data_IF_826865418937
#
_entry.id   IF_826865418937
#
_cell.length_a   1.000
_cell.length_b   1.000
_cell.length_c   1.000
_cell.angle_alpha   90.00
_cell.angle_beta   90.00
_cell.angle_gamma   90.00
#
_symmetry.space_group_name_H-M   'P 1'
#
loop_
_entity.id
_entity.type
_entity.pdbx_description
1 polymer ?
#
# COMPACT_ATOMS: atom_id res chain seq x y z
N UNK A 1 -2.44 -7.24 -32.35
CA UNK A 1 -3.92 -7.58 -31.37
C UNK A 1 -4.75 -6.70 -31.65
N UNK A 2 -5.96 -7.57 -31.70
CA UNK A 2 -7.15 -6.72 -31.60
C UNK A 2 -7.22 -5.82 -30.72
N UNK A 3 -7.41 -4.58 -30.95
CA UNK A 3 -7.72 -3.27 -29.90
C UNK A 3 -9.16 -2.79 -29.86
N UNK A 4 -10.24 -4.11 -30.27
CA UNK A 4 -11.37 -3.67 -30.21
C UNK A 4 -12.12 -4.34 -28.72
N UNK A 5 -12.46 -3.38 -27.88
CA UNK A 5 -12.68 -3.61 -26.79
C UNK A 5 -14.52 -3.27 -26.98
N UNK A 6 -15.14 -4.88 -26.52
CA UNK A 6 -16.95 -4.26 -25.94
C UNK A 6 -17.28 -4.08 -24.92
N UNK A 7 -17.88 -3.01 -24.55
CA UNK A 7 -18.51 -2.92 -22.78
C UNK A 7 -19.75 -3.53 -22.91
N UNK A 8 -19.66 -4.03 -22.11
CA UNK A 8 -21.55 -4.60 -21.13
C UNK A 8 -21.91 -3.06 -20.96
N UNK A 9 -23.38 -2.46 -20.77
CA UNK A 9 -23.84 -1.38 -20.32
C UNK A 9 -23.32 -0.94 -18.83
N UNK A 10 -23.21 -2.36 -17.43
CA UNK A 10 -22.52 -1.88 -16.15
C UNK A 10 -20.54 -1.50 -16.49
N UNK A 11 -20.18 -2.01 -17.38
CA UNK A 11 -19.17 -2.21 -17.57
C UNK A 11 -18.44 -0.11 -18.19
N UNK A 12 -19.55 0.07 -19.06
CA UNK A 12 -19.51 1.38 -19.77
C UNK A 12 -19.50 2.89 -18.29
N UNK A 13 -20.52 2.51 -17.92
CA UNK A 13 -21.18 3.42 -16.63
C UNK A 13 -19.82 3.10 -15.70
N UNK A 14 -19.57 2.07 -15.23
CA UNK A 14 -18.57 2.13 -14.06
C UNK A 14 -17.20 2.61 -14.46
N UNK A 15 -16.89 2.56 -16.05
CA UNK A 15 -15.85 2.92 -16.71
C UNK A 15 -15.80 4.72 -16.88
N UNK A 16 -17.15 5.75 -17.08
CA UNK A 16 -17.70 6.79 -17.09
C UNK A 16 -17.25 7.15 -15.75
N UNK A 17 -17.96 7.04 -14.49
CA UNK A 17 -17.68 7.33 -13.20
C UNK A 17 -16.06 7.04 -12.51
N UNK A 18 -15.42 6.02 -13.06
CA UNK A 18 -14.05 5.97 -12.90
C UNK A 18 -13.48 7.08 -13.48
N UNK A 19 -12.75 7.24 -14.79
CA UNK A 19 -13.09 8.40 -15.51
C UNK A 19 -12.83 9.80 -15.17
N UNK A 20 -14.09 10.22 -14.44
CA UNK A 20 -14.61 11.44 -14.02
C UNK A 20 -14.29 11.10 -12.28
N UNK A 21 -13.94 10.32 -11.37
CA UNK A 21 -14.66 10.12 -10.45
C UNK A 21 -13.18 10.41 -9.45
N UNK A 22 -12.39 9.14 -10.11
CA UNK A 22 -11.03 8.70 -9.57
C UNK A 22 -10.12 9.29 -8.72
N UNK A 23 -9.84 9.31 -7.64
CA UNK A 23 -8.83 9.96 -7.07
C UNK A 23 -7.54 10.18 -7.97
N UNK A 24 -7.01 8.94 -8.20
CA UNK A 24 -5.65 9.06 -9.06
C UNK A 24 -6.05 9.35 -10.97
N UNK A 25 -4.86 10.16 -11.16
CA UNK A 25 -5.30 10.54 -12.20
C UNK A 25 -4.61 9.39 -13.76
N UNK A 26 -4.02 8.74 -12.95
CA UNK A 26 -3.39 7.31 -13.89
C UNK A 26 -4.99 6.56 -14.36
N UNK A 27 -5.30 6.30 -13.48
CA UNK A 27 -6.76 5.62 -13.60
C UNK A 27 -7.72 6.00 -14.08
N UNK A 28 -8.31 7.32 -13.95
CA UNK A 28 -9.02 8.05 -14.93
C UNK A 28 -8.54 8.07 -16.13
N UNK A 29 -7.11 8.26 -16.44
CA UNK A 29 -6.57 8.32 -17.99
C UNK A 29 -6.79 7.19 -18.46
N UNK A 30 -6.93 5.97 -17.64
CA UNK A 30 -7.36 4.53 -18.18
C UNK A 30 -8.38 4.72 -18.20
N UNK A 31 -9.40 4.86 -17.57
CA UNK A 31 -10.86 4.30 -18.26
C UNK A 31 -11.27 5.44 -19.20
N UNK A 32 -10.70 6.89 -19.53
CA UNK A 32 -11.12 7.64 -20.51
C UNK A 32 -10.64 6.89 -21.52
N UNK A 33 -9.86 5.98 -22.07
CA UNK A 33 -8.62 5.49 -23.23
C UNK A 33 -9.73 4.50 -23.39
N UNK A 34 -10.01 3.63 -22.79
CA UNK A 34 -10.95 2.66 -23.01
C UNK A 34 -12.41 3.00 -23.34
N UNK A 35 -12.72 3.67 -23.34
CA UNK A 35 -14.25 4.46 -23.20
C UNK A 35 -14.22 5.04 -24.81
N UNK A 36 -12.64 5.62 -25.36
CA UNK A 36 -12.73 5.97 -26.68
C UNK A 36 -12.69 4.63 -27.40
N UNK A 37 -11.54 3.89 -26.77
CA UNK A 37 -11.38 2.10 -28.07
C UNK A 37 -13.10 1.87 -28.30
N UNK A 38 -13.63 1.59 -26.99
CA UNK A 38 -14.74 0.77 -27.15
C UNK A 38 -16.22 1.76 -28.15
N UNK A 39 -15.60 3.29 -28.35
CA UNK A 39 -16.54 3.99 -29.18
C UNK A 39 -15.90 3.99 -30.64
N UNK A 40 -15.09 3.11 -30.42
CA UNK A 40 -13.86 3.19 -32.09
C UNK A 40 -12.92 3.92 -32.18
N UNK A 41 -12.64 4.77 -31.49
CA UNK A 41 -11.53 5.60 -31.69
C UNK A 41 -9.82 4.53 -32.00
N UNK A 42 -9.01 4.62 -32.97
CA UNK A 42 -8.01 4.57 -33.26
C UNK A 42 -7.16 4.81 -32.01
N UNK A 43 -6.29 3.33 -31.60
CA UNK A 43 -5.39 4.16 -30.83
C UNK A 43 -4.10 5.11 -31.24
N UNK A 44 -3.89 5.31 -32.75
CA UNK A 44 -3.05 6.45 -32.61
C UNK A 44 -3.92 7.70 -32.18
N UNK A 45 -5.06 8.13 -32.39
CA UNK A 45 -5.80 8.91 -32.29
C UNK A 45 -5.84 9.34 -30.72
N UNK A 46 -6.37 8.43 -29.79
CA UNK A 46 -5.81 7.97 -28.49
C UNK A 46 -4.69 8.58 -27.99
N UNK A 47 -3.58 8.19 -28.32
CA UNK A 47 -2.40 8.87 -28.13
C UNK A 47 -2.06 10.31 -28.19
N UNK A 48 -2.59 11.04 -29.37
CA UNK A 48 -2.70 12.51 -29.67
C UNK A 48 -3.12 12.88 -28.80
N UNK A 49 -4.55 12.36 -28.20
CA UNK A 49 -5.65 13.46 -27.35
C UNK A 49 -5.29 13.23 -25.91
N UNK A 50 -4.51 11.47 -25.44
CA UNK A 50 -4.17 11.58 -23.85
C UNK A 50 -2.88 12.14 -23.51
N UNK A 51 -2.31 12.01 -24.72
CA UNK A 51 -0.59 12.26 -24.56
C UNK A 51 0.14 11.08 -23.86
N UNK A 52 0.27 9.69 -24.27
CA UNK A 52 0.61 8.65 -24.28
C UNK A 52 1.11 7.72 -24.98
N UNK A 53 1.89 6.94 -24.70
CA UNK A 53 2.98 6.03 -26.27
C UNK A 53 1.79 5.05 -26.51
N UNK A 54 1.73 4.38 -27.66
CA UNK A 54 0.95 3.27 -28.26
C UNK A 54 1.28 2.12 -27.46
N UNK A 55 2.43 1.90 -27.17
CA UNK A 55 2.52 0.78 -26.39
C UNK A 55 1.74 0.31 -24.71
N UNK A 56 1.78 1.82 -24.21
CA UNK A 56 0.63 2.10 -23.27
C UNK A 56 -0.87 1.75 -23.38
N UNK A 57 -1.40 2.43 -24.18
CA UNK A 57 -2.65 1.86 -24.77
C UNK A 57 -2.62 0.08 -24.56
N UNK A 58 -1.97 -0.48 -25.47
CA UNK A 58 -2.07 -1.81 -25.35
C UNK A 58 -1.97 -2.78 -24.34
N UNK A 59 -1.42 -1.80 -23.46
CA UNK A 59 -1.41 -2.52 -21.77
C UNK A 59 -2.27 -2.29 -21.32
N UNK A 60 -3.17 -0.93 -21.55
CA UNK A 60 -4.22 -1.32 -20.99
C UNK A 60 -5.58 -2.43 -21.72
N UNK A 61 -5.32 -1.76 -22.76
CA UNK A 61 -6.28 -3.63 -23.11
C UNK A 61 -6.11 -4.71 -23.03
N UNK A 62 -4.60 -5.28 -22.42
CA UNK A 62 -4.22 -5.88 -22.34
C UNK A 62 -4.55 -6.75 -20.79
N UNK A 63 -4.41 -5.59 -20.08
CA UNK A 63 -5.12 -5.81 -19.12
C UNK A 63 -6.63 -5.88 -18.24
N UNK A 64 -7.28 -5.07 -19.46
CA UNK A 64 -8.95 -5.14 -19.90
C UNK A 64 -8.98 -6.77 -20.01
N UNK A 65 -8.86 -7.27 -21.21
CA UNK A 65 -8.70 -8.67 -20.81
C UNK A 65 -8.47 -9.59 -20.05
N UNK A 66 -7.59 -9.34 -19.75
CA UNK A 66 -7.36 -10.34 -18.75
C UNK A 66 -7.47 -10.45 -17.41
N UNK A 67 -8.22 -8.92 -16.75
CA UNK A 67 -8.94 -8.96 -15.47
C UNK A 67 -9.80 -7.88 -15.76
N UNK A 68 -10.17 -7.42 -16.29
CA UNK A 68 -11.46 -6.21 -16.36
C UNK A 68 -11.06 -5.57 -16.06
N UNK A 69 -11.91 -4.54 -15.10
CA UNK A 69 -12.27 -3.18 -14.10
C UNK A 69 -11.23 -3.52 -13.07
N UNK A 70 -10.94 -4.72 -12.69
CA UNK A 70 -10.06 -5.07 -11.81
C UNK A 70 -8.30 -4.67 -12.12
N UNK A 71 -7.80 -4.88 -13.27
CA UNK A 71 -6.78 -4.96 -14.05
C UNK A 71 -6.42 -3.14 -13.95
N UNK A 72 -7.72 -2.42 -14.47
CA UNK A 72 -7.16 -1.65 -14.87
C UNK A 72 -6.98 -0.48 -13.28
N UNK A 73 -7.59 -0.90 -12.08
CA UNK A 73 -7.41 -0.59 -10.67
C UNK A 73 -5.59 -0.96 -10.32
N UNK A 74 -5.17 -1.78 -10.76
CA UNK A 74 -3.53 -2.72 -10.18
C UNK A 74 -2.83 -1.54 -10.78
N UNK A 75 -1.40 -1.46 -10.30
CA UNK A 75 -0.53 -0.95 -10.90
C UNK A 75 -0.01 0.91 -10.56
N UNK A 76 -1.15 1.33 -10.11
CA UNK A 76 -0.71 2.68 -9.28
C UNK A 76 -0.66 2.22 -8.03
N UNK A 77 1.35 2.16 -8.04
CA UNK A 77 2.31 2.00 -6.78
C UNK A 77 2.90 3.56 -6.40
N UNK A 78 2.16 3.94 -6.10
CA UNK A 78 2.31 5.48 -5.40
C UNK A 78 2.82 5.18 -3.61
N UNK A 79 4.20 5.66 -4.16
CA UNK A 79 5.30 6.23 -3.06
C UNK A 79 6.28 5.24 -3.29
N UNK A 80 7.19 5.81 -2.45
CA UNK A 80 8.58 4.83 -2.42
C UNK A 80 8.48 3.64 -1.91
N UNK A 81 9.17 2.59 -2.32
CA UNK A 81 9.34 1.14 -1.68
C UNK A 81 9.69 1.27 -0.56
N UNK A 82 8.68 0.39 -0.01
CA UNK A 82 9.38 -0.04 1.61
C UNK A 82 11.07 0.13 1.67
N UNK A 83 11.31 0.78 2.42
CA UNK A 83 12.89 0.79 2.71
C UNK A 83 13.30 -0.33 3.30
N UNK A 84 12.14 -1.34 4.25
CA UNK A 84 12.80 -2.84 4.92
C UNK A 84 11.96 -3.27 4.40
N UNK A 85 12.69 -4.75 4.44
CA UNK A 85 12.57 -5.88 3.67
C UNK A 85 11.27 -6.19 4.91
N UNK A 86 10.84 -7.21 4.50
CA UNK A 86 9.38 -8.21 5.45
C UNK A 86 10.18 -8.62 6.57
N UNK A 87 11.55 -9.16 6.27
CA UNK A 87 12.23 -9.88 7.48
C UNK A 87 12.91 -8.94 8.76
N UNK A 88 13.16 -7.70 7.97
CA UNK A 88 13.98 -6.28 8.81
C UNK A 88 12.69 -5.68 9.70
N UNK A 89 11.57 -5.77 9.11
CA UNK A 89 10.71 -5.30 9.97
C UNK A 89 9.77 -6.58 10.82
N UNK A 90 10.12 -8.02 10.48
CA UNK A 90 9.63 -8.86 11.92
C UNK A 90 11.19 -8.96 12.69
N UNK A 91 11.89 -8.63 12.15
CA UNK A 91 13.20 -8.61 13.72
C UNK A 91 13.02 -7.56 14.06
N UNK A 92 12.51 -6.18 13.61
CA UNK A 92 12.18 -5.16 14.68
C UNK A 92 10.98 -4.81 15.36
N UNK A 93 9.98 -5.57 15.13
CA UNK A 93 8.85 -5.93 15.82
C UNK A 93 9.14 -6.72 17.11
N UNK A 94 10.23 -7.58 16.55
CA UNK A 94 10.66 -9.30 17.59
C UNK A 94 11.25 -8.22 19.06
N UNK A 95 11.98 -7.63 18.48
CA UNK A 95 13.00 -6.77 19.12
C UNK A 95 12.32 -5.70 20.06
N UNK A 96 11.35 -5.15 19.37
CA UNK A 96 10.40 -4.27 20.44
C UNK A 96 9.48 -4.91 21.34
N UNK A 97 9.26 -6.02 21.16
CA UNK A 97 8.00 -6.67 21.92
C UNK A 97 8.75 -7.49 23.25
N UNK A 98 10.38 -8.07 22.60
CA UNK A 98 10.98 -8.34 23.90
C UNK A 98 11.55 -7.78 25.14
N UNK A 99 11.30 -6.42 24.77
CA UNK A 99 12.09 -5.55 25.42
C UNK A 99 11.68 -3.96 25.36
N UNK A 100 11.84 -2.92 26.25
CA UNK A 100 11.09 -1.84 26.31
C UNK A 100 12.16 -0.92 25.82
N UNK A 101 12.86 -1.15 24.19
CA UNK A 101 13.65 -0.74 24.01
C UNK A 101 13.65 0.93 23.45
N UNK A 102 14.52 1.50 23.39
CA UNK A 102 14.75 2.82 22.54
C UNK A 102 14.48 2.61 21.09
N UNK A 103 14.41 3.33 19.83
CA UNK A 103 13.74 3.36 18.38
C UNK A 103 15.75 2.86 18.07
N UNK A 104 16.69 3.38 18.76
CA UNK A 104 18.43 3.14 18.18
C UNK A 104 18.49 1.89 18.37
N UNK A 105 18.36 1.19 19.53
CA UNK A 105 18.20 0.01 19.96
C UNK A 105 17.72 -1.14 19.47
N UNK A 106 16.81 -1.08 18.43
CA UNK A 106 15.78 -2.00 17.66
C UNK A 106 16.61 -1.61 16.30
N UNK A 107 17.04 -0.66 16.41
CA UNK A 107 17.75 -0.32 14.70
C UNK A 107 19.53 -0.96 15.09
N UNK A 108 19.41 -1.17 16.12
CA UNK A 108 21.22 -2.10 16.31
C UNK A 108 20.78 -3.92 16.10
N UNK A 109 19.75 -3.49 16.64
CA UNK A 109 19.50 -5.28 16.59
C UNK A 109 18.88 -6.07 15.53
N UNK A 110 18.40 -4.56 14.06
CA UNK A 110 17.59 -5.18 12.89
C UNK A 110 19.53 -5.04 12.33
N UNK A 111 20.51 -4.14 12.49
CA UNK A 111 21.50 -4.25 11.53
C UNK A 111 22.70 -5.29 11.98
N UNK A 112 22.32 -5.60 13.61
CA UNK A 112 23.20 -6.85 13.59
C UNK A 112 22.42 -8.27 12.55
N UNK A 113 21.72 -8.08 12.59
CA UNK A 113 20.52 -9.34 11.58
C UNK A 113 21.30 -9.39 10.30
N UNK A 114 20.69 -7.79 9.63
CA UNK A 114 20.22 -8.14 8.35
C UNK A 114 21.44 -6.64 7.78
N UNK A 115 22.65 -6.14 7.93
CA UNK A 115 23.22 -5.42 8.02
C UNK A 115 22.54 -3.83 8.24
N UNK A 116 23.58 -2.96 7.36
CA UNK A 116 23.06 -1.29 7.66
C UNK A 116 21.68 -0.99 7.25
N UNK A 117 21.10 0.02 8.15
CA UNK A 117 19.57 -0.24 8.28
C UNK A 117 19.70 1.13 6.81
N UNK A 118 18.70 0.72 6.04
CA UNK A 118 18.27 1.50 4.43
C UNK A 118 17.44 2.87 4.61
N UNK A 119 16.93 2.74 6.43
CA UNK A 119 16.33 3.95 6.49
C UNK A 119 16.80 4.72 7.81
N UNK A 120 16.31 5.75 7.77
CA UNK A 120 16.35 6.51 8.95
C UNK A 120 15.36 6.09 10.08
N UNK A 121 16.12 6.44 11.35
CA UNK A 121 14.87 5.79 12.65
C UNK A 121 13.60 6.63 12.74
N UNK A 122 13.12 7.27 11.96
CA UNK A 122 11.74 7.57 12.02
C UNK A 122 10.94 7.00 10.71
N UNK A 123 11.84 6.56 9.86
CA UNK A 123 11.35 5.09 9.01
C UNK A 123 10.90 4.06 9.79
N UNK A 124 11.75 3.59 10.40
CA UNK A 124 12.12 2.70 11.25
C UNK A 124 10.61 2.89 12.52
N UNK A 125 10.30 4.46 13.39
CA UNK A 125 9.39 4.39 14.02
C UNK A 125 7.99 4.49 13.24
N UNK A 126 7.65 4.65 12.16
CA UNK A 126 6.28 4.79 11.15
C UNK A 126 6.47 3.63 10.55
N UNK A 127 7.30 2.22 10.61
CA UNK A 127 6.62 1.15 10.31
C UNK A 127 6.36 0.61 11.26
N UNK A 128 7.16 0.21 12.50
CA UNK A 128 6.63 -0.14 14.03
C UNK A 128 4.89 0.10 14.25
N UNK A 129 4.78 1.66 14.01
CA UNK A 129 3.73 1.93 14.38
C UNK A 129 2.38 1.38 13.38
N UNK A 130 3.07 1.12 12.09
CA UNK A 130 2.07 0.50 11.03
C UNK A 130 1.54 -0.63 11.50
N UNK A 131 2.83 -1.48 12.09
CA UNK A 131 2.61 -3.00 12.92
C UNK A 131 1.59 -2.71 14.08
N UNK A 132 0.51 -1.71 14.54
CA UNK A 132 0.31 -1.22 15.51
C UNK A 132 1.38 -1.07 16.64
N UNK A 133 2.61 -1.16 17.14
CA UNK A 133 3.41 -0.79 18.06
C UNK A 133 3.04 0.92 17.98
N UNK A 134 2.70 1.25 19.49
CA UNK A 134 2.38 2.96 19.50
C UNK A 134 4.15 2.95 20.64
N UNK A 135 4.81 3.54 20.14
CA UNK A 135 6.03 4.23 20.71
C UNK A 135 5.68 5.79 21.52
N UNK A 136 5.50 5.43 23.33
CA UNK A 136 5.28 6.24 23.93
C UNK A 136 6.67 7.03 24.53
N UNK A 137 6.85 8.80 24.13
CA UNK A 137 8.21 8.86 24.35
C UNK A 137 8.71 8.58 26.22
N UNK A 138 9.71 8.11 26.12
CA UNK A 138 10.29 8.02 27.28
C UNK A 138 9.64 8.30 28.74
N UNK A 139 9.14 8.06 29.39
CA UNK A 139 8.26 7.87 31.00
C UNK A 139 8.69 6.36 30.98
N UNK A 140 9.39 6.07 32.31
CA UNK A 140 9.18 4.99 32.82
C UNK A 140 7.95 4.80 33.82
N UNK A 141 7.07 3.71 33.60
CA UNK A 141 5.84 3.94 34.05
C UNK A 141 5.82 2.01 33.60
N UNK A 142 5.63 1.00 34.43
CA UNK A 142 5.34 -0.12 34.79
C UNK A 142 4.04 -0.92 34.42
N UNK A 143 4.17 -1.99 33.66
CA UNK A 143 3.46 -2.76 33.27
C UNK A 143 1.46 -2.62 33.35
N UNK A 144 0.91 -2.09 32.32
CA UNK A 144 -0.37 -2.61 32.56
C UNK A 144 -0.68 -4.02 32.69
N UNK A 145 -0.75 -4.47 34.01
CA UNK A 145 -0.92 -5.48 34.77
C UNK A 145 -2.98 -5.71 34.49
N UNK A 146 -3.16 -6.80 33.44
CA UNK A 146 -4.67 -7.33 33.49
C UNK A 146 -4.62 -7.88 35.05
N UNK A 147 -5.18 -7.22 36.22
CA UNK A 147 -5.73 -7.21 37.43
C UNK A 147 -6.96 -7.68 37.05
N UNK A 148 -6.72 -9.37 36.97
CA UNK A 148 -7.81 -10.16 37.46
C UNK A 148 -8.46 -9.79 39.01
N UNK A 149 -9.68 -9.64 38.73
CA UNK A 149 -10.67 -9.07 39.67
C UNK A 149 -10.73 -10.18 40.75
N UNK A 150 -9.74 -11.14 41.58
CA UNK A 150 -9.79 -12.10 42.52
C UNK A 150 -10.67 -11.46 43.56
N UNK A 151 -11.57 -11.93 44.30
CA UNK A 151 -12.47 -11.37 45.22
C UNK A 151 -11.62 -11.80 45.98
N UNK A 152 -11.23 -10.95 47.25
CA UNK A 152 -11.27 -10.39 48.52
C UNK A 152 -10.98 -11.94 49.68
N UNK A 153 -9.96 -11.68 50.07
CA UNK A 153 -9.79 -12.32 51.48
C UNK A 153 -8.24 -11.67 52.20
N UNK A 154 -7.96 -11.07 53.14
CA UNK A 154 -6.90 -10.83 54.24
C UNK A 154 -7.45 -11.68 54.89
N UNK A 155 -6.01 -11.59 56.55
CA UNK A 155 -4.66 -10.75 56.47
C UNK A 155 -3.99 -11.97 57.13
N UNK A 156 -3.25 -12.05 57.92
CA UNK A 156 -1.93 -10.87 58.23
C UNK A 156 -0.82 -11.68 58.20
N UNK A 157 0.74 -10.98 58.53
CA UNK A 157 1.37 -9.92 58.90
C UNK A 157 2.42 -9.28 57.97
#
# INVERSE_FOLDING_TARGET
MKSKIILSEPERITLQQLALNHPHRDIRTRGTGLLMLARGSKPSQITAEIGCSLRVIYNWVHMWHNSGIAGLLGGHAGGRYLAMTPEMIATAVEAACAESLTLARIAQCVEAKHGPLPCTLETLANTLKKQGLTYKRTRLSLKKSVTKRSLLTNPPC
#
